data_IF_904141059191
#
_entry.id   IF_904141059191
#
_cell.length_a   1.000
_cell.length_b   1.000
_cell.length_c   1.000
_cell.angle_alpha   90.00
_cell.angle_beta   90.00
_cell.angle_gamma   90.00
#
_symmetry.space_group_name_H-M   'P 1'
#
loop_
_entity.id
_entity.type
_entity.pdbx_description
1 polymer ?
#
# COMPACT_ATOMS: atom_id res chain seq x y z
N UNK A 1 52.54 59.65 5.74
CA UNK A 1 51.77 59.90 4.56
C UNK A 1 50.85 58.80 4.31
N UNK A 2 49.54 58.62 4.23
CA UNK A 2 48.71 58.21 3.58
C UNK A 2 48.71 56.58 3.21
N UNK A 3 47.47 55.52 3.77
CA UNK A 3 46.55 56.11 3.86
C UNK A 3 45.79 54.77 4.13
N UNK A 4 44.74 54.37 5.12
CA UNK A 4 43.59 53.37 5.92
C UNK A 4 43.19 53.08 4.64
N UNK A 5 42.36 51.74 4.66
CA UNK A 5 41.13 51.40 3.50
C UNK A 5 40.79 50.48 4.58
N UNK A 6 39.34 50.87 5.47
CA UNK A 6 38.37 50.05 6.10
C UNK A 6 38.17 48.91 5.52
N UNK A 7 37.79 47.44 5.09
CA UNK A 7 36.73 46.57 4.79
C UNK A 7 36.02 46.64 5.35
N UNK A 8 34.90 47.33 5.75
CA UNK A 8 33.63 46.55 6.43
C UNK A 8 32.96 45.42 5.00
N UNK A 9 32.96 44.12 6.30
CA UNK A 9 32.51 43.02 5.35
C UNK A 9 30.59 43.26 6.24
N UNK A 10 29.75 43.23 5.55
CA UNK A 10 28.30 43.28 6.31
C UNK A 10 28.16 42.66 6.74
N UNK A 11 27.18 42.33 7.75
CA UNK A 11 26.81 41.04 8.20
C UNK A 11 25.58 41.15 7.62
N UNK A 12 25.56 40.13 7.42
CA UNK A 12 23.91 39.58 6.81
C UNK A 12 23.25 38.54 7.59
N UNK A 13 22.39 39.92 8.38
CA UNK A 13 21.10 39.27 9.29
C UNK A 13 20.37 37.89 8.83
N UNK A 14 19.86 37.27 9.35
CA UNK A 14 19.40 36.29 9.11
C UNK A 14 17.56 36.33 9.51
N UNK A 15 16.81 36.08 8.00
CA UNK A 15 15.17 35.60 7.99
C UNK A 15 15.19 34.35 7.79
N UNK A 16 15.23 33.69 8.59
CA UNK A 16 14.13 31.99 9.40
C UNK A 16 13.30 32.46 8.43
N UNK A 17 12.43 32.59 7.77
CA UNK A 17 10.89 32.52 7.43
C UNK A 17 10.63 30.82 7.42
N UNK A 18 9.99 30.68 8.67
CA UNK A 18 8.93 29.70 9.35
C UNK A 18 8.11 29.50 7.88
N UNK A 19 8.41 28.81 6.91
CA UNK A 19 7.89 27.71 6.23
C UNK A 19 6.85 27.07 7.27
N UNK A 20 5.65 26.58 7.61
CA UNK A 20 5.21 24.99 7.78
C UNK A 20 5.74 23.89 6.66
N UNK A 21 6.50 23.41 6.70
CA UNK A 21 6.78 21.89 6.15
C UNK A 21 5.07 21.36 5.58
N UNK A 22 4.45 22.13 4.52
CA UNK A 22 3.29 21.27 4.33
C UNK A 22 3.92 19.87 4.16
N UNK A 23 3.49 19.05 4.79
CA UNK A 23 3.48 17.33 4.09
C UNK A 23 2.72 17.35 3.34
N UNK A 24 3.26 16.88 1.90
CA UNK A 24 2.54 16.91 1.03
C UNK A 24 3.61 17.13 -0.58
N UNK A 25 3.57 15.81 -1.38
CA UNK A 25 4.63 16.05 -2.38
C UNK A 25 6.10 15.57 -2.44
N UNK A 26 5.61 14.20 -2.04
CA UNK A 26 7.16 13.05 -2.37
C UNK A 26 6.18 11.36 -2.15
N UNK A 27 5.62 11.26 -1.74
CA UNK A 27 4.95 9.38 -1.79
C UNK A 27 4.08 9.64 -2.84
N UNK A 28 3.13 9.98 -3.13
CA UNK A 28 1.54 9.52 -3.76
C UNK A 28 1.81 10.08 -5.14
N UNK A 29 3.19 10.39 -5.98
CA UNK A 29 3.14 10.53 -6.95
C UNK A 29 2.78 9.38 -8.38
N UNK A 30 2.94 8.02 -7.95
CA UNK A 30 2.92 6.54 -8.24
C UNK A 30 2.14 5.92 -7.75
N UNK A 31 1.33 6.13 -7.17
CA UNK A 31 0.39 4.88 -6.29
C UNK A 31 -0.95 5.11 -6.92
N UNK A 32 -1.08 4.24 -7.49
CA UNK A 32 -2.12 3.81 -8.50
C UNK A 32 -4.12 4.17 -7.81
N UNK A 33 -4.84 4.16 -8.34
CA UNK A 33 -6.46 4.62 -8.08
C UNK A 33 -6.83 3.50 -6.61
N UNK A 34 -6.55 1.89 -6.56
CA UNK A 34 -6.26 0.84 -6.16
C UNK A 34 -5.61 0.74 -4.79
N UNK A 35 -4.31 1.65 -4.91
CA UNK A 35 -3.49 1.51 -3.80
C UNK A 35 -1.90 1.00 -4.21
N UNK A 36 -2.24 0.78 -5.43
CA UNK A 36 -1.36 0.05 -5.84
C UNK A 36 0.40 0.87 -6.23
N UNK A 37 1.36 0.79 -5.45
CA UNK A 37 2.78 1.29 -5.48
C UNK A 37 3.77 0.63 -6.75
N UNK A 38 4.18 1.12 -7.46
CA UNK A 38 5.14 0.68 -8.70
C UNK A 38 6.12 -0.21 -7.82
N UNK A 39 6.51 -1.14 -9.06
CA UNK A 39 7.38 -2.30 -8.27
C UNK A 39 9.10 -1.82 -8.58
N UNK A 40 9.73 -2.08 -7.30
CA UNK A 40 10.98 -2.13 -7.10
C UNK A 40 11.70 -2.07 -8.67
N UNK A 41 12.94 -1.64 -8.72
CA UNK A 41 13.59 -1.82 -9.71
C UNK A 41 14.43 -3.30 -9.83
N UNK A 42 14.28 -4.07 -10.89
CA UNK A 42 14.66 -5.90 -10.86
C UNK A 42 13.29 -6.72 -9.88
N UNK A 43 12.62 -6.17 -9.84
CA UNK A 43 11.26 -6.73 -9.00
C UNK A 43 11.02 -8.24 -9.98
N UNK A 44 11.27 -9.26 -9.66
CA UNK A 44 10.59 -10.63 -10.57
C UNK A 44 9.26 -10.62 -10.53
N UNK A 45 8.39 -11.05 -11.69
CA UNK A 45 7.20 -11.17 -11.69
C UNK A 45 6.93 -12.38 -11.75
N UNK A 46 5.40 -13.58 -11.74
CA UNK A 46 5.58 -14.32 -11.72
C UNK A 46 5.21 -14.72 -13.63
N UNK A 47 4.92 -13.66 -13.71
CA UNK A 47 4.21 -14.01 -15.07
C UNK A 47 3.77 -12.63 -15.89
N UNK A 48 3.59 -12.47 -17.13
CA UNK A 48 2.79 -11.58 -17.95
C UNK A 48 1.53 -10.97 -17.40
N UNK A 49 1.41 -9.77 -16.76
CA UNK A 49 0.14 -9.71 -15.95
C UNK A 49 -1.01 -9.62 -17.02
N UNK A 50 -0.92 -9.75 -18.64
CA UNK A 50 -2.16 -9.98 -19.20
C UNK A 50 -2.57 -8.14 -19.70
N UNK A 51 -3.67 -8.14 -20.78
CA UNK A 51 -4.13 -6.76 -21.28
C UNK A 51 -5.15 -6.55 -20.18
N UNK A 52 -4.64 -5.10 -20.07
CA UNK A 52 -5.01 -3.98 -19.09
C UNK A 52 -4.84 -4.31 -17.32
N UNK A 53 -4.10 -4.91 -17.54
CA UNK A 53 -3.66 -5.50 -16.11
C UNK A 53 -1.90 -4.70 -15.99
N UNK A 54 -1.69 -4.86 -14.54
CA UNK A 54 -0.30 -4.63 -14.05
C UNK A 54 0.06 -5.23 -12.60
N UNK A 55 1.53 -5.72 -12.65
CA UNK A 55 1.59 -5.95 -11.41
C UNK A 55 2.06 -4.73 -10.30
N UNK A 56 1.79 -4.58 -9.32
CA UNK A 56 1.90 -3.80 -8.29
C UNK A 56 2.03 -4.14 -7.13
N UNK A 57 2.68 -3.38 -6.06
CA UNK A 57 3.27 -3.40 -4.68
C UNK A 57 2.55 -3.25 -4.14
N UNK A 58 1.40 -4.03 -2.94
CA UNK A 58 0.48 -2.98 -2.12
C UNK A 58 0.42 -3.48 -0.77
N UNK A 59 0.37 -2.40 0.21
CA UNK A 59 0.34 -2.41 1.72
C UNK A 59 -0.09 -3.09 2.18
N UNK A 60 0.31 -4.36 3.17
CA UNK A 60 -0.26 -5.15 3.96
C UNK A 60 -1.15 -4.87 5.27
N UNK A 61 -1.97 -5.11 5.27
CA UNK A 61 -2.86 -4.79 6.41
C UNK A 61 -3.00 -5.73 7.50
N UNK A 62 -2.55 -5.90 8.62
CA UNK A 62 -1.77 -7.72 9.27
C UNK A 62 -3.39 -7.09 9.97
N UNK A 63 -3.66 -8.89 10.17
CA UNK A 63 -5.06 -8.94 11.52
C UNK A 63 -4.65 -8.56 12.79
N UNK A 64 -5.32 -7.73 13.38
CA UNK A 64 -5.14 -7.10 14.10
C UNK A 64 -4.74 -5.77 14.24
N UNK A 65 -4.38 -5.68 13.32
CA UNK A 65 -4.06 -3.86 13.01
C UNK A 65 -5.98 -3.04 13.02
N UNK A 66 -6.26 -2.12 13.54
CA UNK A 66 -6.46 -1.15 13.74
C UNK A 66 -7.71 -0.25 12.40
N UNK A 67 -7.06 -0.69 11.43
CA UNK A 67 -7.36 -0.19 10.12
C UNK A 67 -7.77 -1.81 8.82
N UNK A 68 -7.50 -2.76 9.45
CA UNK A 68 -7.83 -4.23 9.15
C UNK A 68 -9.62 -3.95 8.44
N UNK A 69 -10.25 -3.14 9.36
CA UNK A 69 -11.77 -3.33 8.45
C UNK A 69 -12.46 -1.91 7.90
N UNK A 70 -11.51 -0.95 7.90
CA UNK A 70 -11.23 0.72 7.62
C UNK A 70 -10.93 0.48 5.91
N UNK A 71 -12.01 0.63 5.23
CA UNK A 71 -12.09 0.93 3.97
C UNK A 71 -11.80 2.19 3.36
N UNK A 72 -11.73 3.30 3.69
CA UNK A 72 -10.69 3.99 3.72
C UNK A 72 -9.21 4.03 3.56
N UNK A 73 -8.94 2.59 4.40
CA UNK A 73 -7.26 2.82 4.34
C UNK A 73 -7.15 1.56 2.81
N UNK A 74 -6.47 2.01 2.28
CA UNK A 74 -5.84 1.17 0.73
C UNK A 74 -4.92 0.28 1.17
N UNK A 75 -4.69 -1.01 0.28
CA UNK A 75 -4.16 -2.16 0.76
C UNK A 75 -4.32 -3.59 1.19
N UNK A 76 -3.89 -5.09 0.95
CA UNK A 76 -4.38 -5.72 0.83
C UNK A 76 -4.78 -6.60 2.72
N UNK A 77 -5.35 -7.02 2.83
CA UNK A 77 -5.75 -7.60 4.02
C UNK A 77 -4.83 -8.95 4.38
N UNK A 78 -3.93 -9.30 5.14
CA UNK A 78 -3.35 -10.71 5.52
C UNK A 78 -3.96 -11.25 7.26
N UNK A 79 -4.50 -12.60 6.81
CA UNK A 79 -4.61 -13.52 8.05
C UNK A 79 -3.48 -14.31 8.23
N UNK A 80 -3.07 -14.79 9.43
CA UNK A 80 -1.57 -15.63 9.43
C UNK A 80 -0.72 -15.16 9.44
N UNK A 81 0.70 -15.96 9.62
CA UNK A 81 1.54 -15.65 9.76
C UNK A 81 2.36 -14.71 8.62
N UNK A 82 2.68 -14.16 8.08
CA UNK A 82 3.51 -13.13 7.09
C UNK A 82 3.90 -11.62 7.64
N UNK A 83 5.15 -11.56 7.07
CA UNK A 83 6.91 -11.04 7.76
C UNK A 83 6.70 -9.42 7.08
N UNK A 84 6.23 -9.43 6.12
CA UNK A 84 6.56 -8.62 4.84
C UNK A 84 5.32 -7.52 4.76
N UNK A 85 5.86 -6.03 4.86
CA UNK A 85 4.66 -4.87 4.73
C UNK A 85 4.28 -4.70 3.75
N UNK A 86 4.47 -5.43 2.16
CA UNK A 86 4.31 -5.44 1.03
C UNK A 86 3.75 -6.52 0.60
N UNK A 87 3.02 -6.82 -0.58
CA UNK A 87 2.68 -7.99 -1.33
C UNK A 87 2.33 -7.46 -2.81
N UNK A 88 3.08 -8.53 -3.63
CA UNK A 88 2.82 -8.60 -4.80
C UNK A 88 1.51 -8.99 -5.32
N UNK A 89 0.44 -7.98 -6.12
CA UNK A 89 -0.46 -8.09 -6.27
C UNK A 89 -0.63 -7.72 -7.95
N UNK A 90 -1.75 -8.26 -8.86
CA UNK A 90 -2.31 -7.95 -10.12
C UNK A 90 -3.01 -6.55 -9.68
N UNK A 91 -2.56 -5.79 -10.40
CA UNK A 91 -3.65 -4.87 -10.37
C UNK A 91 -4.78 -4.49 -11.70
N UNK A 92 -6.00 -4.49 -11.95
CA UNK A 92 -6.49 -4.95 -13.41
C UNK A 92 -7.61 -3.52 -13.43
N UNK A 93 -7.44 -2.66 -14.65
CA UNK A 93 -8.03 -1.44 -14.58
C UNK A 93 -9.65 -1.20 -14.41
N UNK A 94 -10.17 -2.73 -14.47
CA UNK A 94 -11.60 -2.55 -14.60
C UNK A 94 -12.17 -3.35 -13.29
N UNK A 95 -10.95 -4.18 -12.51
CA UNK A 95 -11.60 -4.71 -11.66
C UNK A 95 -10.56 -4.47 -10.30
N UNK A 96 -9.65 -3.71 -10.04
CA UNK A 96 -9.46 -3.21 -8.71
C UNK A 96 -8.22 -4.17 -8.53
N UNK A 97 -7.81 -4.79 -7.62
CA UNK A 97 -6.43 -5.96 -6.75
C UNK A 97 -7.15 -6.87 -7.32
N UNK A 98 -6.14 -7.65 -8.11
CA UNK A 98 -6.44 -8.99 -8.31
C UNK A 98 -5.93 -9.72 -7.47
N UNK A 99 -5.00 -11.21 -7.94
CA UNK A 99 -3.73 -11.87 -7.12
C UNK A 99 -2.46 -11.64 -7.09
N UNK A 100 -2.39 -12.40 -5.53
CA UNK A 100 -1.27 -11.91 -5.04
C UNK A 100 -0.72 -12.77 -4.71
N UNK A 101 0.57 -12.61 -4.44
CA UNK A 101 1.72 -13.32 -4.81
C UNK A 101 3.33 -13.25 -3.71
N UNK A 102 3.36 -14.09 -3.61
CA UNK A 102 4.53 -14.29 -2.45
C UNK A 102 6.01 -15.03 -2.91
N UNK A 103 6.72 -14.69 -3.21
CA UNK A 103 7.87 -15.61 -3.48
C UNK A 103 7.54 -16.86 -5.05
N UNK A 104 6.84 -16.02 -5.83
CA UNK A 104 6.28 -16.17 -7.26
C UNK A 104 5.08 -17.66 -7.15
N UNK A 105 4.61 -17.84 -5.35
CA UNK A 105 3.66 -18.29 -5.43
C UNK A 105 2.09 -17.53 -4.95
N UNK A 106 1.03 -18.02 -5.56
CA UNK A 106 0.14 -17.36 -5.29
C UNK A 106 -0.67 -17.66 -4.57
N UNK A 107 -0.51 -16.50 -3.53
CA UNK A 107 -1.02 -16.59 -1.93
C UNK A 107 -2.77 -17.35 -2.23
N UNK A 108 -3.31 -17.87 -0.89
CA UNK A 108 -4.81 -17.98 -0.72
C UNK A 108 -5.79 -16.96 -0.77
N UNK A 109 -6.63 -16.70 -1.84
CA UNK A 109 -7.73 -15.81 -1.77
C UNK A 109 -8.76 -16.09 -0.93
N UNK A 110 -8.92 -15.38 0.20
CA UNK A 110 -9.96 -15.48 1.03
C UNK A 110 -11.32 -14.63 0.34
N UNK A 111 -11.32 -13.64 -0.43
CA UNK A 111 -12.26 -12.88 -0.75
C UNK A 111 -11.88 -11.51 -0.59
N UNK A 112 -13.35 -11.19 -0.58
CA UNK A 112 -13.03 -9.74 -0.11
C UNK A 112 -13.88 -9.34 1.58
N UNK A 113 -13.66 -8.20 2.25
CA UNK A 113 -14.34 -8.77 3.44
C UNK A 113 -14.53 -6.86 3.61
N UNK A 114 -14.94 -6.56 4.86
CA UNK A 114 -15.41 -5.01 4.77
C UNK A 114 -14.00 -4.20 4.41
N UNK A 115 -13.18 -4.14 4.92
CA UNK A 115 -11.22 -2.86 4.38
C UNK A 115 -11.13 -3.22 3.14
N UNK A 116 -11.02 -4.69 2.28
CA UNK A 116 -11.28 -4.74 0.74
C UNK A 116 -10.85 -6.60 0.72
N UNK A 117 -9.74 -6.37 -0.66
CA UNK A 117 -8.95 -7.99 -0.74
C UNK A 117 -8.64 -8.15 0.74
N UNK A 118 -8.78 -9.53 0.84
CA UNK A 118 -8.27 -10.38 1.91
C UNK A 118 -7.67 -11.77 1.44
N UNK A 119 -6.05 -12.13 1.98
CA UNK A 119 -5.70 -12.98 1.40
C UNK A 119 -5.04 -13.53 2.74
N UNK A 120 -4.34 -15.31 2.13
CA UNK A 120 -3.55 -15.63 3.54
C UNK A 120 -2.40 -15.90 3.00
N UNK A 121 -0.97 -15.83 2.91
CA UNK A 121 0.19 -16.99 2.66
C UNK A 121 0.79 -17.65 3.64
N UNK A 122 0.08 -18.41 4.74
CA UNK A 122 -0.16 -18.98 5.70
C UNK A 122 -0.69 -20.05 5.65
N UNK A 123 0.12 -21.47 5.29
CA UNK A 123 -0.10 -22.76 5.17
C UNK A 123 -1.19 -23.77 6.31
N UNK A 124 -1.77 -22.75 7.52
CA UNK A 124 -2.05 -22.92 8.50
C UNK A 124 -3.64 -22.42 8.62
N UNK A 125 -2.90 -21.21 7.87
CA UNK A 125 -4.78 -21.04 7.43
C UNK A 125 -5.21 -21.07 6.26
N UNK A 126 -4.83 -21.35 5.60
CA UNK A 126 -4.87 -21.75 4.16
C UNK A 126 -6.12 -23.29 3.72
N UNK A 127 -6.28 -24.12 4.97
CA UNK A 127 -7.60 -25.10 4.81
C UNK A 127 -8.88 -24.90 5.18
N UNK A 128 -8.29 -23.42 6.10
CA UNK A 128 -9.65 -22.88 6.62
C UNK A 128 -11.04 -21.56 5.92
N UNK A 129 -10.32 -21.36 4.45
CA UNK A 129 -10.40 -20.70 3.72
C UNK A 129 -12.11 -20.43 3.44
N UNK A 130 -12.75 -21.85 2.98
CA UNK A 130 -14.38 -21.78 3.00
C UNK A 130 -15.17 -21.14 3.65
N UNK A 131 -14.58 -21.48 5.05
CA UNK A 131 -15.15 -20.65 6.02
C UNK A 131 -14.96 -19.91 6.37
N UNK A 132 -13.68 -19.00 6.04
CA UNK A 132 -13.37 -17.71 6.19
C UNK A 132 -14.21 -16.70 5.50
N UNK A 133 -14.10 -17.20 4.26
CA UNK A 133 -15.05 -16.80 2.65
C UNK A 133 -16.49 -16.47 2.98
N UNK A 134 -16.72 -17.31 3.93
CA UNK A 134 -18.18 -17.13 4.22
C UNK A 134 -18.39 -16.42 4.76
N UNK A 135 -17.84 -15.90 6.22
CA UNK A 135 -17.83 -14.77 6.95
C UNK A 135 -17.55 -13.60 6.30
N UNK A 136 -16.16 -13.47 5.80
CA UNK A 136 -15.75 -12.37 4.73
C UNK A 136 -17.34 -11.81 4.08
N UNK A 137 -17.39 -12.46 3.52
CA UNK A 137 -18.70 -12.13 2.42
C UNK A 137 -20.03 -11.51 2.99
N UNK A 138 -20.44 -12.46 4.15
CA UNK A 138 -21.78 -11.47 4.97
C UNK A 138 -20.94 -10.88 5.40
N UNK A 139 -19.61 -10.35 6.00
CA UNK A 139 -19.77 -9.22 6.71
C UNK A 139 -19.26 -8.26 5.30
N UNK A 140 -19.13 -8.04 4.08
CA UNK A 140 -18.95 -7.17 3.19
C UNK A 140 -20.72 -7.06 2.55
N UNK A 141 -21.09 -8.21 2.50
CA UNK A 141 -22.99 -8.01 2.16
C UNK A 141 -23.64 -6.79 3.32
N UNK A 142 -23.03 -7.07 4.55
CA UNK A 142 -23.79 -6.09 5.89
C UNK A 142 -23.04 -5.05 5.65
N UNK A 143 -22.09 -4.60 5.30
CA UNK A 143 -21.88 -2.90 5.32
C UNK A 143 -21.94 -2.46 4.12
N UNK A 144 -22.04 -3.36 2.94
CA UNK A 144 -22.97 -2.32 1.67
C UNK A 144 -24.01 -2.38 1.70
N UNK A 145 -25.01 -3.06 2.61
CA UNK A 145 -26.68 -2.62 2.52
C UNK A 145 -26.67 -1.77 4.37
N UNK A 146 -25.90 -1.50 4.46
CA UNK A 146 -25.80 -0.29 5.48
C UNK A 146 -25.84 0.93 4.93
N UNK A 147 -25.09 1.38 3.82
CA UNK A 147 -24.93 2.41 3.36
C UNK A 147 -25.97 3.22 2.26
#
# INVERSE_FOLDING_TARGET
MTTFTKTTAAMIAATILLAPAAHADGADVDTDWTGGHPLPEGTEVPHEPGYGSAWRMYDVIKFGDPNFRNSEVRGVRVIGDFDADQMLCSMNFKGGVGTCYVDGQQVTDLGWAKGGKLVTADAKIAPFTPIIQTFASLEHRLSSSAS
#
